data_IF_056347418288
#
_entry.id   IF_056347418288
#
_cell.length_a   1.000
_cell.length_b   1.000
_cell.length_c   1.000
_cell.angle_alpha   90.00
_cell.angle_beta   90.00
_cell.angle_gamma   90.00
#
_symmetry.space_group_name_H-M   'P 1'
#
loop_
_entity.id
_entity.type
_entity.pdbx_description
1 polymer ?
#
# COMPACT_ATOMS: atom_id res chain seq x y z
N UNK A 1 -3.62 12.20 -9.26
CA UNK A 1 -2.33 11.96 -9.23
C UNK A 1 -1.20 13.04 -8.44
N UNK A 2 -1.20 13.96 -8.93
CA UNK A 2 -0.57 14.94 -8.46
C UNK A 2 -0.82 15.70 -7.26
N UNK A 3 -2.02 16.48 -7.16
CA UNK A 3 -2.52 16.37 -5.57
C UNK A 3 -2.04 15.28 -4.58
N UNK A 4 -1.98 13.95 -4.64
CA UNK A 4 -1.66 12.61 -3.77
C UNK A 4 -0.08 13.11 -3.54
N UNK A 5 0.67 12.96 -4.78
CA UNK A 5 2.21 13.50 -4.30
C UNK A 5 2.42 14.62 -3.93
N UNK A 6 1.19 15.60 -3.93
CA UNK A 6 1.37 17.42 -3.17
C UNK A 6 1.47 16.74 -1.82
N UNK A 7 0.56 15.49 -1.25
CA UNK A 7 0.23 15.67 0.05
C UNK A 7 1.42 14.37 0.54
N UNK A 8 1.85 13.46 -0.32
CA UNK A 8 3.00 12.69 -0.06
C UNK A 8 4.40 13.58 0.29
N UNK A 9 4.30 14.40 -0.50
CA UNK A 9 5.81 15.73 -0.23
C UNK A 9 5.24 16.56 1.21
N UNK A 10 4.70 16.84 1.53
CA UNK A 10 3.89 17.74 2.75
C UNK A 10 3.91 16.95 4.17
N UNK A 11 4.73 16.84 5.32
CA UNK A 11 4.56 16.37 6.47
C UNK A 11 3.63 15.64 7.00
N UNK A 12 3.64 14.37 6.95
CA UNK A 12 2.00 13.37 7.30
C UNK A 12 0.84 14.18 8.56
N UNK A 13 1.03 15.65 9.13
CA UNK A 13 0.26 15.77 9.86
C UNK A 13 -1.10 16.52 9.54
N UNK A 14 -1.05 16.79 8.70
CA UNK A 14 -2.41 16.98 8.33
C UNK A 14 -3.51 15.57 7.63
N UNK A 15 -4.93 15.41 7.83
CA UNK A 15 -5.68 15.61 7.13
C UNK A 15 -5.87 15.51 5.58
N UNK A 16 -6.11 15.05 4.52
CA UNK A 16 -5.91 15.19 3.17
C UNK A 16 -6.73 16.14 2.80
N UNK A 17 -7.68 16.29 3.21
CA UNK A 17 -9.11 17.56 3.09
C UNK A 17 -8.93 18.87 3.26
N UNK A 18 -7.76 19.09 4.66
CA UNK A 18 -6.73 20.09 4.88
C UNK A 18 -6.17 21.11 3.77
N UNK A 19 -6.05 19.97 2.47
CA UNK A 19 -4.97 21.24 1.85
C UNK A 19 -6.17 22.23 0.64
N UNK A 20 -7.27 22.36 1.39
CA UNK A 20 -8.41 23.27 0.72
C UNK A 20 -8.62 24.40 1.67
N UNK A 21 -8.13 23.74 2.77
CA UNK A 21 -7.90 25.11 4.07
C UNK A 21 -7.06 26.70 3.11
N UNK A 22 -8.18 27.74 3.41
CA UNK A 22 -7.93 29.40 3.41
C UNK A 22 -6.51 29.34 4.66
N UNK A 23 -6.72 28.84 5.63
CA UNK A 23 -5.44 28.93 6.70
C UNK A 23 -4.06 28.66 6.05
N UNK A 24 -3.02 29.27 6.37
CA UNK A 24 -1.78 28.72 6.39
C UNK A 24 -1.01 28.42 7.14
N UNK A 25 -0.66 27.35 6.75
CA UNK A 25 0.43 26.00 7.85
C UNK A 25 0.89 25.28 6.67
N UNK A 26 2.15 25.20 7.50
CA UNK A 26 3.10 24.35 6.41
C UNK A 26 3.93 24.55 5.14
N UNK A 27 4.59 23.97 4.30
CA UNK A 27 4.53 23.85 3.56
C UNK A 27 4.39 24.27 1.41
N UNK A 28 2.88 23.97 1.31
CA UNK A 28 2.18 24.01 0.83
C UNK A 28 1.52 25.36 0.95
N UNK A 29 0.94 26.71 -0.17
CA UNK A 29 0.32 27.83 0.28
C UNK A 29 -1.07 27.12 0.22
N UNK A 30 -1.61 28.28 1.53
CA UNK A 30 -3.27 28.01 1.43
C UNK A 30 -3.83 28.33 -0.12
N UNK A 31 -5.20 27.53 0.03
CA UNK A 31 -5.91 27.21 -1.31
C UNK A 31 -4.97 26.91 -2.81
N UNK A 32 -3.59 26.15 -2.10
CA UNK A 32 -3.18 25.93 -3.73
C UNK A 32 -4.01 24.70 -4.71
N UNK A 33 -4.47 23.43 -3.51
CA UNK A 33 -5.31 22.55 -4.02
C UNK A 33 -6.36 23.36 -4.50
N UNK A 34 -7.74 24.24 -4.32
CA UNK A 34 -8.02 24.44 -4.70
C UNK A 34 -8.30 25.41 -5.90
N UNK A 35 -6.81 25.65 -6.36
CA UNK A 35 -6.53 26.55 -7.47
C UNK A 35 -6.84 25.29 -8.61
N UNK A 36 -6.42 24.24 -8.58
CA UNK A 36 -6.40 22.85 -9.29
C UNK A 36 -7.57 21.97 -9.57
N UNK A 37 -8.05 21.47 -8.74
CA UNK A 37 -9.06 20.83 -7.99
C UNK A 37 -10.32 20.84 -7.03
N UNK A 38 -11.46 21.24 -7.44
CA UNK A 38 -12.71 21.97 -6.29
C UNK A 38 -12.19 20.40 -5.24
N UNK A 39 -12.19 20.95 -3.90
CA UNK A 39 -12.15 19.72 -2.64
C UNK A 39 -13.25 18.43 -2.63
N UNK A 40 -14.99 18.87 -3.37
CA UNK A 40 -15.67 17.97 -3.12
C UNK A 40 -15.74 16.87 -4.97
N UNK A 41 -15.11 17.62 -5.85
CA UNK A 41 -14.51 16.70 -7.01
C UNK A 41 -13.45 16.22 -7.05
N UNK A 42 -12.57 16.17 -6.13
CA UNK A 42 -11.33 15.34 -5.94
C UNK A 42 -11.60 14.34 -4.69
N UNK A 43 -12.85 13.99 -4.01
CA UNK A 43 -13.43 13.17 -2.69
C UNK A 43 -14.55 12.27 -3.96
N UNK A 44 -15.42 12.91 -4.67
CA UNK A 44 -15.82 12.06 -5.19
C UNK A 44 -14.90 10.88 -6.17
N UNK A 45 -14.26 11.62 -7.02
CA UNK A 45 -12.84 10.92 -8.03
C UNK A 45 -12.56 9.81 -6.99
N UNK A 46 -11.86 10.44 -5.56
CA UNK A 46 -11.06 8.77 -4.76
C UNK A 46 -12.41 8.29 -4.39
N UNK A 47 -12.90 8.50 -3.90
CA UNK A 47 -14.76 7.32 -3.39
C UNK A 47 -14.86 6.97 -4.94
N UNK A 48 -15.20 6.90 -5.89
CA UNK A 48 -15.53 6.12 -7.10
C UNK A 48 -14.27 5.79 -7.87
N UNK A 49 -13.07 5.92 -8.19
CA UNK A 49 -11.66 5.18 -8.11
C UNK A 49 -11.99 3.46 -8.20
N UNK A 50 -11.75 3.10 -9.35
CA UNK A 50 -11.77 1.38 -9.19
C UNK A 50 -11.06 1.07 -10.17
N UNK A 51 -10.14 -0.41 -10.26
CA UNK A 51 -9.34 -0.96 -11.65
C UNK A 51 -10.19 -2.01 -12.22
N UNK A 52 -10.88 -2.80 -11.39
CA UNK A 52 -11.50 -3.80 -12.27
C UNK A 52 -12.85 -3.35 -12.13
N UNK A 53 -13.41 -4.06 -13.63
CA UNK A 53 -15.45 -4.21 -13.35
C UNK A 53 -15.40 -5.48 -12.26
N UNK A 54 -16.34 -4.68 -11.85
CA UNK A 54 -17.34 -5.53 -10.32
C UNK A 54 -18.35 -6.58 -10.93
N UNK A 55 -18.75 -6.39 -12.44
CA UNK A 55 -19.60 -7.41 -13.28
C UNK A 55 -18.91 -8.49 -13.71
N UNK A 56 -17.81 -9.00 -13.74
CA UNK A 56 -16.74 -10.11 -13.73
C UNK A 56 -16.30 -10.91 -12.42
N UNK A 57 -16.16 -12.22 -12.79
CA UNK A 57 -16.02 -13.44 -12.29
C UNK A 57 -15.57 -13.35 -10.72
N UNK A 58 -16.56 -13.96 -9.79
CA UNK A 58 -15.63 -14.17 -8.43
C UNK A 58 -14.48 -14.60 -8.24
N UNK A 59 -13.72 -14.05 -8.23
CA UNK A 59 -12.55 -14.50 -7.80
C UNK A 59 -12.11 -15.05 -6.29
N UNK A 60 -11.53 -15.84 -5.60
CA UNK A 60 -11.44 -16.05 -5.01
C UNK A 60 -10.19 -15.58 -4.12
N UNK A 61 -9.07 -14.65 -5.06
CA UNK A 61 -8.36 -13.61 -5.16
C UNK A 61 -9.31 -12.25 -4.17
N UNK A 62 -8.42 -12.24 -2.60
CA UNK A 62 -8.71 -11.41 -1.64
C UNK A 62 -8.43 -9.82 -2.54
N UNK A 63 -6.82 -9.80 -3.11
CA UNK A 63 -6.81 -8.43 -3.67
C UNK A 63 -7.55 -8.42 -5.19
N UNK A 64 -8.12 -9.36 -5.77
CA UNK A 64 -8.44 -8.82 -7.00
C UNK A 64 -8.67 -7.13 -7.67
N UNK A 65 -8.97 -6.47 -6.73
CA UNK A 65 -9.65 -4.90 -6.65
C UNK A 65 -8.56 -4.30 -6.99
N UNK A 66 -6.90 -4.62 -6.68
CA UNK A 66 -5.73 -4.21 -6.37
C UNK A 66 -4.91 -4.69 -7.32
N UNK A 67 -5.09 -5.90 -8.27
CA UNK A 67 -4.79 -6.85 -8.83
C UNK A 67 -3.88 -6.33 -9.71
N UNK A 68 -4.55 -5.39 -10.45
CA UNK A 68 -3.64 -5.18 -12.39
C UNK A 68 -2.69 -4.07 -11.79
N UNK A 69 -2.94 -2.92 -10.50
CA UNK A 69 -2.15 -1.61 -9.91
C UNK A 69 -0.58 -2.86 -9.51
N UNK A 70 -1.02 -3.49 -8.42
CA UNK A 70 0.04 -4.55 -8.12
C UNK A 70 0.90 -4.99 -9.38
N UNK A 71 0.18 -5.94 -10.43
CA UNK A 71 1.00 -6.44 -11.24
C UNK A 71 1.54 -5.44 -12.26
N UNK A 72 1.12 -4.02 -12.66
CA UNK A 72 1.83 -3.24 -12.84
C UNK A 72 2.94 -2.16 -11.91
N UNK A 73 2.88 -2.05 -10.95
CA UNK A 73 3.63 -2.01 -10.09
C UNK A 73 5.00 -3.09 -10.13
N UNK A 74 4.58 -4.20 -10.15
CA UNK A 74 5.84 -5.07 -9.90
C UNK A 74 6.57 -5.12 -11.06
N UNK A 75 5.88 -5.23 -12.47
CA UNK A 75 6.51 -5.31 -14.09
C UNK A 75 7.05 -3.98 -14.15
N UNK A 76 7.15 -3.01 -13.51
CA UNK A 76 8.29 -1.39 -13.71
C UNK A 76 9.13 -1.84 -12.75
N UNK A 77 8.93 -2.17 -11.63
CA UNK A 77 9.99 -2.50 -10.75
C UNK A 77 11.52 -2.96 -11.21
N UNK A 78 10.58 -4.51 -12.12
CA UNK A 78 11.53 -6.01 -12.46
C UNK A 78 12.09 -5.26 -13.94
N UNK A 79 11.38 -4.40 -14.61
CA UNK A 79 12.22 -3.53 -15.51
C UNK A 79 13.43 -2.48 -15.41
N UNK A 80 12.94 -1.57 -14.32
CA UNK A 80 13.51 -0.47 -13.93
C UNK A 80 14.80 -0.59 -13.75
N UNK A 81 15.43 -1.92 -12.72
CA UNK A 81 16.53 -2.22 -12.15
C UNK A 81 16.58 -3.31 -12.06
N UNK A 82 18.09 -3.98 -11.87
CA UNK A 82 18.68 -5.58 -12.29
C UNK A 82 18.94 -6.06 -10.61
N UNK A 83 18.44 -6.64 -10.05
CA UNK A 83 18.78 -7.35 -8.72
C UNK A 83 20.32 -7.32 -8.54
N UNK A 84 20.82 -6.77 -7.64
CA UNK A 84 22.10 -7.39 -7.73
C UNK A 84 22.39 -8.62 -6.87
N UNK A 85 23.83 -9.02 -6.53
CA UNK A 85 24.29 -10.41 -6.03
C UNK A 85 23.57 -10.28 -4.07
N UNK A 86 24.06 -8.59 -4.02
CA UNK A 86 23.38 -8.59 -2.44
C UNK A 86 22.35 -7.93 -2.17
N UNK A 87 21.12 -8.74 -1.91
CA UNK A 87 19.78 -7.66 -1.39
C UNK A 87 19.29 -8.34 -0.43
N UNK A 88 18.10 -7.71 0.10
CA UNK A 88 17.65 -7.70 1.67
C UNK A 88 16.46 -8.31 0.99
N UNK A 89 15.47 -8.94 1.95
CA UNK A 89 14.25 -9.10 1.93
C UNK A 89 13.83 -9.28 3.53
N UNK A 90 12.63 -8.53 3.30
CA UNK A 90 12.22 -8.07 4.94
C UNK A 90 10.84 -7.76 4.80
N UNK A 91 9.75 -7.65 5.98
CA UNK A 91 8.99 -7.60 6.06
C UNK A 91 8.15 -6.10 5.95
N UNK A 92 7.36 -5.40 5.37
CA UNK A 92 6.97 -3.83 5.27
C UNK A 92 5.46 -3.66 5.60
N UNK A 93 5.23 -3.02 6.37
CA UNK A 93 3.75 -2.42 6.58
C UNK A 93 3.07 -1.70 5.62
N UNK A 94 1.91 -1.66 4.74
CA UNK A 94 1.55 -0.72 4.37
C UNK A 94 -0.11 -0.09 5.51
N UNK A 95 0.52 1.14 6.33
CA UNK A 95 -0.50 0.92 7.22
C UNK A 95 -2.37 0.84 6.55
N UNK A 96 -3.09 0.53 7.01
CA UNK A 96 -4.58 0.24 6.84
C UNK A 96 -5.36 0.65 8.03
N UNK A 97 -5.75 1.70 8.35
CA UNK A 97 -7.06 2.03 9.85
C UNK A 97 -8.33 1.35 9.32
N UNK A 98 -8.87 1.45 7.78
CA UNK A 98 -10.26 0.74 8.11
C UNK A 98 -10.58 -0.61 7.90
N UNK A 99 -11.46 -0.91 8.75
CA UNK A 99 -12.12 -2.29 8.99
C UNK A 99 -12.38 -2.56 7.74
N UNK A 100 -12.83 -2.07 6.51
CA UNK A 100 -13.00 -3.00 5.40
C UNK A 100 -12.08 -3.57 4.66
N UNK A 101 -10.52 -3.22 4.64
CA UNK A 101 -9.66 -3.89 4.35
C UNK A 101 -9.59 -5.32 4.63
N UNK A 102 -9.72 -6.33 3.83
CA UNK A 102 -9.65 -7.70 4.33
C UNK A 102 -8.35 -8.31 4.87
N UNK A 103 -7.66 -7.30 3.94
CA UNK A 103 -5.76 -7.71 4.27
C UNK A 103 -5.29 -7.22 5.54
N UNK A 104 -5.89 -6.71 6.27
CA UNK A 104 -5.41 -5.72 7.55
C UNK A 104 -5.19 -6.61 8.54
N UNK A 105 -4.05 -6.90 9.29
CA UNK A 105 -3.37 -7.38 10.39
C UNK A 105 -2.95 -6.78 11.73
N UNK A 106 -2.98 -6.79 12.54
CA UNK A 106 -2.36 -6.36 13.83
C UNK A 106 -1.12 -6.93 14.07
N UNK A 107 0.09 -5.98 13.85
CA UNK A 107 1.84 -6.70 14.19
C UNK A 107 2.03 -5.59 15.29
N UNK A 108 2.27 -6.01 16.03
CA UNK A 108 2.47 -5.59 17.85
C UNK A 108 3.89 -4.63 17.79
N UNK A 109 4.60 -4.99 16.84
CA UNK A 109 6.51 -4.61 17.10
C UNK A 109 6.66 -3.78 16.09
N UNK A 110 5.39 -3.60 14.73
CA UNK A 110 5.71 -2.11 13.82
C UNK A 110 5.20 -1.04 14.37
N UNK A 111 5.64 0.04 13.74
CA UNK A 111 5.31 2.03 14.48
C UNK A 111 3.91 2.17 13.84
N UNK A 112 4.00 1.36 12.64
CA UNK A 112 2.24 1.14 12.66
C UNK A 112 1.49 -0.01 12.65
N UNK A 113 0.70 -0.24 14.12
CA UNK A 113 0.24 -1.54 14.37
C UNK A 113 -0.33 -2.31 13.56
N UNK A 114 -1.44 -1.40 12.66
CA UNK A 114 -2.24 -2.01 11.98
C UNK A 114 -2.31 -1.91 10.23
N UNK A 115 -2.23 -2.54 9.64
CA UNK A 115 -1.81 -2.39 8.25
C UNK A 115 -1.69 -3.85 7.41
N UNK A 116 -1.97 -3.81 5.97
CA UNK A 116 -1.85 -5.28 5.20
C UNK A 116 -0.38 -5.41 4.91
N UNK A 117 0.77 -7.09 5.85
CA UNK A 117 1.43 -7.08 5.98
C UNK A 117 2.12 -7.24 4.35
N UNK A 118 3.69 -6.79 4.22
CA UNK A 118 4.52 -7.21 2.60
C UNK A 118 5.32 -7.58 2.93
N UNK A 119 5.46 -9.00 2.56
CA UNK A 119 6.96 -9.40 1.77
C UNK A 119 7.90 -8.67 0.62
N UNK A 120 8.98 -8.10 1.13
CA UNK A 120 9.84 -6.82 0.07
C UNK A 120 11.10 -7.33 -0.12
N UNK A 121 11.43 -7.42 -1.74
CA UNK A 121 12.82 -7.88 -1.63
C UNK A 121 13.46 -6.56 -2.00
N UNK A 122 14.31 -5.89 -1.66
CA UNK A 122 15.15 -4.51 -2.10
C UNK A 122 16.50 -4.73 -2.25
N UNK A 123 17.10 -4.06 -3.23
CA UNK A 123 18.47 -3.74 -3.16
C UNK A 123 19.20 -3.13 -1.68
N UNK A 124 20.48 -3.57 -0.99
CA UNK A 124 20.93 -3.48 0.03
C UNK A 124 21.67 -2.38 0.25
N UNK A 125 21.95 -1.68 -1.03
CA UNK A 125 22.80 -0.64 -1.18
C UNK A 125 21.79 0.73 -2.16
N UNK A 126 20.71 0.53 -2.70
CA UNK A 126 19.97 1.68 -3.45
C UNK A 126 19.12 1.74 -2.66
N UNK A 127 18.71 1.19 -1.62
CA UNK A 127 17.07 0.83 -1.12
C UNK A 127 15.89 0.60 -2.45
N UNK A 128 16.17 0.25 -3.78
CA UNK A 128 15.28 0.11 -4.68
C UNK A 128 14.50 -1.25 -4.46
N UNK A 129 13.05 -0.90 -4.04
CA UNK A 129 12.48 -2.39 -4.21
C UNK A 129 12.17 -2.88 -5.77
N UNK A 130 12.59 -4.17 -5.91
CA UNK A 130 12.35 -5.73 -7.13
C UNK A 130 11.18 -6.19 -7.04
N UNK A 131 10.59 -6.52 -5.93
CA UNK A 131 9.61 -7.24 -6.08
C UNK A 131 9.15 -7.19 -4.32
N UNK A 132 7.73 -7.57 -4.42
CA UNK A 132 6.57 -7.00 -3.16
C UNK A 132 5.68 -8.30 -3.41
N UNK A 133 5.23 -8.73 -1.82
CA UNK A 133 3.88 -9.48 -1.75
C UNK A 133 2.91 -9.46 -0.85
N UNK A 134 1.98 -9.00 -1.17
CA UNK A 134 1.13 -8.62 -0.38
C UNK A 134 0.70 -9.82 0.57
N UNK A 135 0.24 -10.64 1.63
CA UNK A 135 -0.12 -10.78 2.40
C UNK A 135 -1.39 -11.12 2.57
N UNK A 136 -2.07 -11.72 2.04
CA UNK A 136 -3.65 -12.42 2.17
C UNK A 136 -4.52 -12.64 3.07
N UNK A 137 -3.31 -13.91 4.32
CA UNK A 137 -3.74 -14.52 5.02
C UNK A 137 -3.54 -16.12 4.86
N UNK A 138 -3.57 -16.97 5.59
CA UNK A 138 -3.18 -18.56 4.98
C UNK A 138 -3.85 -18.59 3.84
N UNK A 139 -3.78 -19.19 3.18
CA UNK A 139 -4.16 -20.10 2.06
C UNK A 139 -4.89 -21.37 2.87
N UNK A 140 -6.02 -22.06 2.84
CA UNK A 140 -6.69 -22.99 3.16
C UNK A 140 -5.90 -23.84 2.34
N UNK A 141 -4.84 -24.37 2.33
CA UNK A 141 -4.32 -25.84 1.45
C UNK A 141 -5.64 -26.75 1.74
N UNK A 142 -5.72 -27.72 0.34
CA UNK A 142 -6.48 -28.65 0.28
C UNK A 142 -5.52 -29.86 1.37
N UNK A 143 -6.78 -30.03 2.15
CA UNK A 143 -6.02 -30.47 3.61
C UNK A 143 -5.36 -31.89 3.68
N UNK A 144 -4.16 -31.55 3.03
CA UNK A 144 -3.33 -32.84 2.84
C UNK A 144 -1.59 -32.88 3.13
N UNK A 145 -1.36 -31.45 3.38
CA UNK A 145 0.05 -31.98 4.29
C UNK A 145 -0.30 -30.65 5.30
N UNK A 146 -0.34 -31.49 6.59
CA UNK A 146 -0.13 -30.40 7.95
C UNK A 146 1.08 -30.30 8.27
N UNK A 147 1.34 -29.48 7.50
CA UNK A 147 3.37 -29.08 8.27
C UNK A 147 3.34 -28.62 9.14
N UNK A 148 3.93 -28.67 10.24
CA UNK A 148 4.61 -29.12 11.69
C UNK A 148 4.78 -27.14 11.73
N UNK A 149 4.03 -27.08 13.18
CA UNK A 149 3.85 -25.30 13.40
C UNK A 149 5.45 -25.25 14.05
N UNK A 150 6.51 -24.71 13.93
CA UNK A 150 7.98 -24.21 14.15
C UNK A 150 7.69 -23.44 15.18
N UNK A 151 7.58 -23.39 16.68
CA UNK A 151 7.93 -22.41 17.51
C UNK A 151 9.41 -22.01 17.33
N UNK A 152 10.03 -20.83 16.71
CA UNK A 152 11.18 -20.30 16.92
C UNK A 152 10.78 -18.73 17.86
N UNK A 153 10.63 -19.54 19.20
CA UNK A 153 10.57 -18.34 20.15
C UNK A 153 12.28 -17.41 19.82
N UNK A 154 12.00 -16.04 19.87
CA UNK A 154 13.19 -15.17 19.68
C UNK A 154 13.94 -15.28 20.82
N UNK A 155 14.92 -15.22 21.15
CA UNK A 155 15.56 -14.62 21.89
C UNK A 155 15.52 -13.40 21.93
#
# INVERSE_FOLDING_TARGET
>A
MGLLVAHMLCPPQRRFSQHWSMTEDGAVPAGTFGKYMPRNRCQDILRDLHFVDNKGDPTRDKLRKLRPVVDKIQQRFLAGWTLPAVFSFDEGVLPATSRRNTTRMFMPDKPHRYGSKMFMTCDSKTAYCHRFEIYVGKLKAREDQADAFDHKTGA
#
